data_IF_081908218925
#
_entry.id   IF_081908218925
#
_cell.length_a   1.000
_cell.length_b   1.000
_cell.length_c   1.000
_cell.angle_alpha   90.00
_cell.angle_beta   90.00
_cell.angle_gamma   90.00
#
_symmetry.space_group_name_H-M   'P 1'
#
loop_
_entity.id
_entity.type
_entity.pdbx_description
1 polymer ?
#
# COMPACT_ATOMS: atom_id res chain seq x y z
N UNK A 1 -28.83 -8.66 -26.25
CA UNK A 1 -28.16 -9.18 -24.72
C UNK A 1 -27.45 -10.31 -25.08
N UNK A 2 -26.61 -10.32 -24.39
CA UNK A 2 -25.60 -11.30 -24.05
C UNK A 2 -25.79 -11.99 -22.66
N UNK A 3 -26.02 -13.25 -22.02
CA UNK A 3 -26.29 -13.53 -21.15
C UNK A 3 -24.84 -14.75 -21.41
N UNK A 4 -23.93 -14.65 -20.00
CA UNK A 4 -22.57 -15.41 -20.15
C UNK A 4 -22.59 -15.80 -18.60
N UNK A 5 -23.55 -17.43 -18.64
CA UNK A 5 -23.13 -18.20 -17.73
C UNK A 5 -21.95 -18.91 -17.50
N UNK A 6 -21.28 -18.71 -16.26
CA UNK A 6 -19.85 -19.69 -15.89
C UNK A 6 -20.58 -20.68 -15.65
N UNK A 7 -19.54 -21.91 -15.89
CA UNK A 7 -19.67 -23.03 -15.05
C UNK A 7 -18.31 -23.02 -14.23
N UNK A 8 -18.55 -23.67 -13.23
CA UNK A 8 -17.69 -23.71 -12.13
C UNK A 8 -16.16 -24.95 -12.22
N UNK A 9 -15.46 -24.78 -11.90
CA UNK A 9 -13.93 -25.75 -11.58
C UNK A 9 -14.01 -27.11 -12.05
N UNK A 10 -13.18 -28.21 -12.36
CA UNK A 10 -12.86 -29.01 -12.07
C UNK A 10 -11.21 -29.73 -12.82
N UNK A 11 -10.25 -29.52 -12.59
CA UNK A 11 -9.38 -31.15 -12.08
C UNK A 11 -8.44 -31.94 -13.51
N UNK A 12 -7.61 -31.29 -14.21
CA UNK A 12 -6.77 -31.81 -14.62
C UNK A 12 -6.44 -31.91 -16.78
N UNK A 13 -5.38 -32.07 -16.68
CA UNK A 13 -4.90 -32.54 -18.03
C UNK A 13 -5.02 -32.32 -19.61
N UNK A 14 -4.00 -31.67 -20.20
CA UNK A 14 -3.74 -32.05 -21.67
C UNK A 14 -5.00 -32.20 -22.70
N UNK A 15 -4.63 -30.80 -23.37
CA UNK A 15 -5.53 -30.94 -24.54
C UNK A 15 -4.71 -29.97 -25.85
N UNK A 16 -4.21 -30.16 -26.36
CA UNK A 16 -3.46 -29.42 -27.15
C UNK A 16 -4.89 -28.83 -28.38
N UNK A 17 -4.96 -27.28 -28.12
CA UNK A 17 -5.67 -26.85 -28.99
C UNK A 17 -4.99 -26.44 -30.03
N UNK A 18 -5.20 -26.77 -31.57
CA UNK A 18 -4.31 -26.08 -32.69
C UNK A 18 -5.01 -25.30 -32.95
N UNK A 19 -4.57 -23.35 -32.41
CA UNK A 19 -5.18 -22.65 -32.66
C UNK A 19 -4.69 -21.65 -34.14
N UNK A 20 -5.65 -21.38 -35.56
CA UNK A 20 -5.27 -20.94 -36.52
C UNK A 20 -5.01 -19.69 -36.56
N UNK A 21 -3.53 -19.47 -36.81
CA UNK A 21 -2.85 -18.26 -36.63
C UNK A 21 -3.22 -16.92 -37.13
N UNK A 22 -4.46 -16.44 -37.13
CA UNK A 22 -5.36 -15.29 -37.84
C UNK A 22 -5.76 -14.14 -37.18
N UNK A 23 -5.53 -14.22 -35.60
CA UNK A 23 -5.80 -13.64 -34.48
C UNK A 23 -5.54 -13.55 -33.25
N UNK A 24 -4.33 -13.55 -33.15
CA UNK A 24 -3.67 -13.14 -31.68
C UNK A 24 -3.85 -11.67 -31.65
N UNK A 25 -4.80 -11.10 -31.41
CA UNK A 25 -4.71 -9.82 -31.06
C UNK A 25 -4.51 -10.35 -29.52
N UNK A 26 -2.88 -9.95 -29.19
CA UNK A 26 -2.67 -9.72 -28.02
C UNK A 26 -3.21 -9.22 -27.11
N UNK A 27 -3.95 -9.55 -25.99
CA UNK A 27 -4.55 -9.30 -24.76
C UNK A 27 -3.42 -9.28 -24.25
N UNK A 28 -2.06 -8.42 -23.90
CA UNK A 28 -1.43 -7.74 -22.29
C UNK A 28 -2.40 -7.50 -21.72
N UNK A 29 -2.79 -8.39 -20.78
CA UNK A 29 -2.91 -7.74 -19.70
C UNK A 29 -2.26 -7.45 -18.77
N UNK A 30 -1.34 -5.93 -18.88
CA UNK A 30 -0.93 -5.01 -17.73
C UNK A 30 -1.69 -5.04 -16.46
N UNK A 31 -0.83 -5.96 -15.89
CA UNK A 31 -0.97 -6.53 -14.45
C UNK A 31 -0.11 -4.72 -13.93
N UNK A 32 -0.64 -4.03 -13.31
CA UNK A 32 -0.29 -2.69 -12.74
C UNK A 32 0.74 -3.01 -11.79
N UNK A 33 1.90 -3.15 -12.07
CA UNK A 33 3.26 -3.38 -11.33
C UNK A 33 3.42 -2.66 -10.29
N UNK A 34 3.00 -2.98 -8.84
CA UNK A 34 3.01 -1.41 -8.08
C UNK A 34 4.54 -1.47 -7.54
N UNK A 35 5.03 -0.59 -7.39
CA UNK A 35 6.69 -0.60 -7.17
C UNK A 35 6.60 -0.10 -5.69
N UNK A 36 7.74 -1.18 -5.02
CA UNK A 36 8.09 -0.82 -3.39
C UNK A 36 9.17 -0.20 -3.20
N UNK A 37 9.10 0.71 -2.11
CA UNK A 37 10.39 1.81 -1.25
C UNK A 37 10.51 1.23 0.04
N UNK A 38 11.74 1.08 0.41
CA UNK A 38 11.75 0.81 1.87
C UNK A 38 11.99 2.14 2.94
N UNK A 39 11.76 2.00 3.86
CA UNK A 39 11.94 3.38 4.76
C UNK A 39 11.70 3.23 6.38
N UNK A 40 11.44 4.19 6.87
CA UNK A 40 10.72 4.19 8.42
C UNK A 40 9.50 5.08 8.49
N UNK A 41 8.47 4.71 9.39
CA UNK A 41 7.76 5.50 10.29
C UNK A 41 7.61 5.51 11.67
N UNK A 42 7.45 6.71 11.74
CA UNK A 42 6.90 7.22 13.97
C UNK A 42 6.18 7.71 14.05
N UNK A 43 5.47 7.79 15.23
CA UNK A 43 4.68 9.16 15.40
C UNK A 43 5.31 9.81 16.87
N UNK A 44 5.38 11.09 16.97
CA UNK A 44 5.66 11.90 18.09
C UNK A 44 4.96 11.32 19.35
N UNK A 45 5.59 11.97 20.51
CA UNK A 45 5.35 11.79 22.26
C UNK A 45 3.93 11.70 22.18
N UNK A 46 3.26 12.68 21.81
CA UNK A 46 1.87 12.43 21.74
C UNK A 46 1.09 11.85 21.22
N UNK A 47 1.54 11.40 20.14
CA UNK A 47 0.45 9.99 19.65
C UNK A 47 -0.34 10.65 18.22
N UNK A 48 -0.42 11.86 18.27
CA UNK A 48 -1.20 12.54 17.35
C UNK A 48 -0.24 12.80 16.03
N UNK A 49 0.56 13.09 16.02
CA UNK A 49 1.18 13.34 14.59
C UNK A 49 2.16 12.12 13.88
N UNK A 50 2.85 11.76 13.05
CA UNK A 50 3.43 10.97 12.45
C UNK A 50 4.09 11.65 10.94
N UNK A 51 5.72 11.15 10.88
CA UNK A 51 6.43 11.30 9.84
C UNK A 51 6.81 9.87 9.22
N UNK A 52 6.92 9.43 7.83
CA UNK A 52 6.92 8.17 7.25
C UNK A 52 8.20 9.05 6.07
N UNK A 53 9.32 8.33 6.16
CA UNK A 53 10.38 8.45 5.15
C UNK A 53 10.43 7.47 3.83
N UNK A 54 10.70 7.31 2.76
CA UNK A 54 11.13 6.13 1.84
C UNK A 54 12.12 6.65 1.01
N UNK A 55 13.04 6.23 0.31
CA UNK A 55 13.83 6.58 -0.67
C UNK A 55 13.85 5.49 -1.53
N UNK A 56 13.58 6.82 -2.78
CA UNK A 56 13.11 5.96 -4.27
C UNK A 56 14.11 6.86 -5.31
N UNK A 57 14.50 6.06 -6.00
CA UNK A 57 15.53 6.50 -7.07
C UNK A 57 16.75 7.42 -6.19
N UNK A 58 16.80 7.20 -5.26
CA UNK A 58 17.76 8.30 -4.17
C UNK A 58 17.43 9.74 -3.57
N UNK A 59 15.95 9.64 -3.97
CA UNK A 59 14.73 10.97 -3.62
C UNK A 59 14.16 10.63 -2.33
N UNK A 60 14.51 11.32 -1.45
CA UNK A 60 13.34 11.15 -0.08
C UNK A 60 11.96 11.61 -0.52
N UNK A 61 10.93 10.90 -0.18
CA UNK A 61 9.58 10.88 -0.02
C UNK A 61 9.16 11.10 1.18
N UNK A 62 8.76 12.04 1.81
CA UNK A 62 7.86 12.08 3.33
C UNK A 62 6.41 12.34 3.06
N UNK A 63 5.64 11.38 3.86
CA UNK A 63 4.08 11.17 4.27
C UNK A 63 4.26 11.85 5.95
N UNK A 64 3.93 12.83 6.25
CA UNK A 64 3.33 13.18 7.60
C UNK A 64 1.90 13.84 8.13
N UNK A 65 1.34 13.53 8.52
CA UNK A 65 -0.32 13.98 9.30
C UNK A 65 -0.32 14.00 10.66
N UNK A 66 -1.70 13.60 10.39
CA UNK A 66 -2.07 13.25 12.01
C UNK A 66 -3.42 11.87 12.53
N UNK A 67 -3.14 11.29 13.17
CA UNK A 67 -4.05 10.04 12.88
C UNK A 67 -5.03 11.01 14.22
N UNK A 68 -6.16 10.50 14.24
CA UNK A 68 -7.34 10.19 14.40
C UNK A 68 -8.06 9.06 14.34
N UNK A 69 -8.08 8.49 16.22
CA UNK A 69 -7.70 9.04 17.26
C UNK A 69 -6.40 9.13 17.78
N UNK A 70 -5.86 9.60 18.13
CA UNK A 70 -4.08 9.27 19.05
C UNK A 70 -4.36 8.18 19.60
N UNK A 71 -2.87 7.83 18.82
CA UNK A 71 -2.00 6.44 19.74
C UNK A 71 -1.44 6.21 20.12
N UNK A 72 -0.52 5.13 20.43
CA UNK A 72 0.62 5.18 21.16
C UNK A 72 1.92 5.28 20.56
N UNK A 73 2.85 5.79 21.10
CA UNK A 73 3.95 6.20 20.39
C UNK A 73 4.85 4.46 20.20
N UNK A 74 4.72 4.84 18.65
CA UNK A 74 5.69 3.70 17.71
C UNK A 74 6.80 4.35 17.24
N UNK A 75 7.42 3.09 16.45
CA UNK A 75 8.69 3.49 15.45
C UNK A 75 8.32 2.18 14.80
N UNK A 76 8.55 2.24 13.66
CA UNK A 76 9.25 0.99 12.37
C UNK A 76 10.10 1.91 11.57
N UNK A 77 11.49 0.62 11.80
CA UNK A 77 12.61 1.15 10.91
C UNK A 77 12.61 0.05 9.81
N UNK A 78 11.68 -0.60 9.58
CA UNK A 78 11.53 -1.40 8.39
C UNK A 78 10.49 -0.86 7.45
N UNK A 79 9.70 -0.04 7.36
CA UNK A 79 8.35 0.31 6.92
C UNK A 79 8.32 0.13 5.03
N UNK A 80 7.46 -0.28 4.82
CA UNK A 80 7.97 -0.88 3.59
C UNK A 80 6.78 0.44 2.97
N UNK A 81 6.66 1.25 1.23
CA UNK A 81 5.88 1.79 0.64
C UNK A 81 5.81 0.74 -0.21
N UNK A 82 4.28 0.65 -0.54
CA UNK A 82 3.97 0.57 -1.91
C UNK A 82 3.17 0.83 -2.70
N UNK A 83 3.40 1.47 -3.55
CA UNK A 83 3.08 2.23 -4.75
C UNK A 83 2.76 2.47 -6.05
N UNK A 84 1.68 3.01 -7.04
CA UNK A 84 1.74 2.74 -8.35
C UNK A 84 2.51 3.39 -9.43
N UNK A 85 2.78 5.00 -9.01
CA UNK A 85 3.35 5.75 -9.47
C UNK A 85 3.91 6.77 -8.44
N UNK A 86 5.42 7.22 -9.14
CA UNK A 86 5.39 8.39 -8.70
C UNK A 86 4.56 9.78 -7.90
N UNK A 87 3.61 9.92 -9.31
CA UNK A 87 2.12 10.90 -9.08
C UNK A 87 1.65 10.50 -7.64
N UNK A 88 1.46 9.67 -7.54
CA UNK A 88 0.31 9.27 -6.41
C UNK A 88 1.19 9.80 -5.13
N UNK A 89 2.41 9.66 -5.07
CA UNK A 89 3.23 10.57 -3.83
C UNK A 89 3.14 11.61 -3.57
N UNK A 90 2.22 12.39 -3.75
CA UNK A 90 2.04 13.90 -3.92
C UNK A 90 0.68 14.28 -3.69
N UNK A 91 0.61 16.12 -2.57
CA UNK A 91 -0.44 16.27 -2.15
C UNK A 91 -0.97 15.41 -0.70
N UNK A 92 -1.91 16.50 -0.15
CA UNK A 92 -3.00 16.67 0.54
C UNK A 92 -3.67 15.11 0.45
N UNK A 93 -3.64 14.20 1.07
CA UNK A 93 -4.47 12.79 1.15
C UNK A 93 -5.06 12.25 2.36
N UNK A 94 -6.30 11.69 2.02
CA UNK A 94 -7.10 11.29 3.57
C UNK A 94 -6.44 9.75 3.71
N UNK A 95 -6.28 8.99 4.61
CA UNK A 95 -6.24 7.90 5.01
C UNK A 95 -6.58 6.21 6.12
N UNK A 96 -6.57 5.36 5.91
CA UNK A 96 -7.36 4.89 7.28
C UNK A 96 -5.92 4.13 7.19
N UNK A 97 -5.79 3.67 8.81
CA UNK A 97 -4.83 2.43 8.98
C UNK A 97 -5.32 1.69 10.30
N UNK A 98 -4.08 1.15 10.69
CA UNK A 98 -4.23 0.07 12.01
C UNK A 98 -2.97 0.00 12.42
N UNK A 99 -2.94 0.50 13.73
CA UNK A 99 -1.44 0.12 14.48
C UNK A 99 -1.80 -0.89 15.04
N UNK A 100 -1.39 -1.93 14.90
CA UNK A 100 -1.49 -3.30 15.22
C UNK A 100 -0.97 -3.47 16.64
N UNK A 101 -0.57 -4.59 17.01
CA UNK A 101 0.40 -4.89 18.54
C UNK A 101 1.76 -5.14 18.17
N UNK A 102 1.34 -5.80 16.43
CA UNK A 102 2.79 -5.56 16.34
C UNK A 102 3.30 -5.31 14.87
N UNK A 103 2.82 -4.46 14.21
CA UNK A 103 2.52 -3.54 13.20
C UNK A 103 2.17 -2.29 12.79
N UNK A 104 2.56 -1.85 11.58
CA UNK A 104 1.33 -0.69 11.31
C UNK A 104 1.14 -0.71 9.96
N UNK A 105 0.05 -0.26 9.62
CA UNK A 105 -0.81 -0.58 8.08
C UNK A 105 -1.49 0.96 7.74
N UNK A 106 -1.14 1.80 6.87
CA UNK A 106 -1.93 2.72 6.85
C UNK A 106 -2.15 2.40 4.83
N UNK A 107 -3.44 2.95 4.53
CA UNK A 107 -3.66 2.91 3.32
C UNK A 107 -4.35 4.71 3.21
N UNK A 108 -3.27 5.10 1.85
CA UNK A 108 -4.07 6.26 1.36
C UNK A 108 -4.90 6.07 0.32
N UNK A 109 -5.32 7.30 0.33
CA UNK A 109 -7.32 7.58 -0.38
C UNK A 109 -6.44 7.06 -2.20
N UNK A 110 -5.39 7.72 -2.28
CA UNK A 110 -5.17 7.20 -4.11
C UNK A 110 -4.52 6.06 -4.09
N UNK A 111 -4.69 5.43 -3.09
CA UNK A 111 -4.04 4.00 -3.47
C UNK A 111 -2.38 3.36 -2.73
N UNK A 112 -1.64 4.20 -2.47
CA UNK A 112 -0.24 4.01 -1.45
C UNK A 112 -0.64 3.13 -0.51
N UNK A 113 0.36 2.52 0.13
CA UNK A 113 0.29 1.66 1.30
C UNK A 113 1.43 1.62 2.21
N UNK A 114 1.39 2.09 3.17
CA UNK A 114 2.70 2.29 4.52
C UNK A 114 2.08 1.24 5.13
N UNK A 115 3.80 -0.17 5.50
CA UNK A 115 3.16 -1.21 5.98
C UNK A 115 4.21 -1.64 6.88
N UNK A 116 4.68 -1.87 8.08
CA UNK A 116 5.74 -2.73 8.61
C UNK A 116 5.84 -3.03 10.23
N UNK A 117 7.02 -3.89 10.47
CA UNK A 117 7.00 -4.39 12.11
C UNK A 117 6.99 -3.01 12.72
N UNK A 118 6.42 -3.28 14.18
CA UNK A 118 6.82 -1.53 15.22
C UNK A 118 8.26 -2.54 15.85
N UNK A 119 9.00 -1.63 16.25
CA UNK A 119 10.21 -1.80 16.50
C UNK A 119 10.03 -2.33 18.38
N UNK A 120 8.66 -1.45 18.57
CA UNK A 120 8.60 -2.24 20.06
C UNK A 120 6.83 -3.11 19.82
N UNK A 121 6.57 -3.75 20.20
CA UNK A 121 5.32 -3.91 20.43
C UNK A 121 4.36 -3.21 21.49
N UNK A 122 2.63 -2.84 20.94
CA UNK A 122 1.97 -1.82 21.49
C UNK A 122 1.14 -2.70 22.08
N UNK A 123 0.35 -2.25 23.14
CA UNK A 123 -0.90 -2.73 23.25
C UNK A 123 -1.95 -2.01 23.99
N UNK A 124 -3.46 -2.14 23.65
CA UNK A 124 -3.82 -2.54 22.77
C UNK A 124 -3.73 -1.84 21.17
N UNK A 125 -3.99 -2.34 19.88
CA UNK A 125 -4.06 -1.86 18.54
C UNK A 125 -5.00 -1.15 18.12
N UNK A 126 -4.82 -0.27 17.54
CA UNK A 126 -5.84 0.70 17.09
C UNK A 126 -6.23 1.51 16.08
N UNK A 127 -7.51 1.35 15.69
CA UNK A 127 -7.84 1.75 14.31
C UNK A 127 -7.46 3.48 14.19
N UNK A 128 -7.38 3.45 12.81
CA UNK A 128 -6.81 5.18 13.02
C UNK A 128 -7.04 5.65 11.24
N UNK A 129 -7.93 6.87 11.23
CA UNK A 129 -8.26 7.70 10.09
C UNK A 129 -6.84 8.92 10.30
N UNK A 130 -6.89 9.38 9.10
CA UNK A 130 -6.34 11.04 8.95
C UNK A 130 -6.10 11.55 7.73
N UNK A 131 -5.72 12.78 7.57
CA UNK A 131 -4.63 13.67 6.50
C UNK A 131 -3.61 13.56 6.69
N UNK A 132 -3.00 13.09 6.01
CA UNK A 132 -1.15 13.47 5.28
C UNK A 132 -0.80 13.75 4.34
N UNK A 133 0.26 14.37 4.30
CA UNK A 133 0.39 15.16 2.88
C UNK A 133 1.83 14.59 2.61
N UNK A 134 2.06 14.41 1.31
CA UNK A 134 3.58 13.90 0.82
C UNK A 134 4.26 15.16 -0.07
N UNK A 135 5.73 15.24 0.74
CA UNK A 135 6.45 16.05 0.29
C UNK A 135 8.16 15.57 0.03
N UNK A 136 8.45 16.22 -1.08
CA UNK A 136 10.07 15.62 -1.61
C UNK A 136 11.12 16.08 -1.33
N UNK A 137 12.18 15.85 -1.27
CA UNK A 137 13.39 16.36 -0.61
C UNK A 137 14.39 16.07 -1.75
#
# INVERSE_FOLDING_TARGET
MFSIKHPTSSTDNRTIYTYNSKAIQSYSYAYATQSIATGFIENDPSGTQFAATFTINDIEYHFSGTFTPSVQAFASNQATLTYGSEGDLTTDRDFNGLIGPDDVALMVANGPTITGPLNMPIWPGSDVTGTGTWTQN
#
